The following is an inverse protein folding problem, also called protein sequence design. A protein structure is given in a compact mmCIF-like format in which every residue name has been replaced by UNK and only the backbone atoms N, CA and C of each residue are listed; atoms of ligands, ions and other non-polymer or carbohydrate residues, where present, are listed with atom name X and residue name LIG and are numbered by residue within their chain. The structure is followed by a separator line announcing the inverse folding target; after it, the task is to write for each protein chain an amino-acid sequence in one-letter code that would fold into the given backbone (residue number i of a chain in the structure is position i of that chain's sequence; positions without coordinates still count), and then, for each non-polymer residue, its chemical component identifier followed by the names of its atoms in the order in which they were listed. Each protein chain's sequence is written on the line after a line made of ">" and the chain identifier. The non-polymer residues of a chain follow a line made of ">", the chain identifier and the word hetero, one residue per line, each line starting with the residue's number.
data_IF_472024609434
#
_entry.id   IF_472024609434
#
_cell.length_a   1.000
_cell.length_b   1.000
_cell.length_c   1.000
_cell.angle_alpha   90.00
_cell.angle_beta   90.00
_cell.angle_gamma   90.00
#
_symmetry.space_group_name_H-M   'P 1'
#
loop_
_entity.id
_entity.type
_entity.pdbx_description
1 polymer ?
#
# COMPACT_ATOMS: atom_id res chain seq x y z
N UNK A 1 20.90 -18.92 -6.74
CA UNK A 1 19.53 -18.52 -7.14
C UNK A 1 19.15 -17.39 -6.50
N UNK A 2 18.50 -16.18 -7.32
CA UNK A 2 18.38 -15.13 -6.84
C UNK A 2 17.08 -15.27 -5.49
N UNK A 3 16.86 -14.41 -4.46
CA UNK A 3 15.73 -14.44 -4.00
C UNK A 3 15.71 -12.88 -3.43
N UNK A 4 14.75 -12.50 -4.20
CA UNK A 4 13.84 -10.89 -3.56
C UNK A 4 13.79 -10.59 -2.39
N UNK A 5 14.43 -9.34 -1.88
CA UNK A 5 14.38 -8.91 -0.66
C UNK A 5 13.23 -8.95 0.47
N UNK A 6 11.80 -8.52 -0.53
CA UNK A 6 10.60 -8.87 0.46
C UNK A 6 10.17 -10.41 1.04
N UNK A 7 10.99 -11.15 0.20
CA UNK A 7 10.43 -12.58 0.43
C UNK A 7 11.60 -12.90 1.95
N UNK A 8 13.03 -12.42 2.14
CA UNK A 8 13.82 -12.44 3.17
C UNK A 8 13.43 -11.45 4.18
N UNK A 9 12.61 -10.32 3.94
CA UNK A 9 12.21 -9.40 5.05
C UNK A 9 11.53 -10.28 5.61
N UNK A 10 9.98 -10.67 5.05
CA UNK A 10 9.25 -11.83 4.93
C UNK A 10 9.65 -12.97 6.28
N UNK A 11 10.18 -13.71 5.91
CA UNK A 11 10.91 -14.93 6.15
C UNK A 11 11.47 -14.49 7.74
N UNK A 12 11.86 -13.49 7.63
CA UNK A 12 12.58 -13.15 9.14
C UNK A 12 12.23 -12.16 10.53
N UNK A 13 10.27 -12.12 9.55
CA UNK A 13 9.64 -11.20 10.42
C UNK A 13 9.75 -9.73 10.49
N UNK A 14 10.96 -9.25 9.71
CA UNK A 14 11.31 -8.00 10.00
C UNK A 14 10.09 -6.76 8.92
N UNK A 15 9.80 -7.77 8.21
CA UNK A 15 8.79 -7.33 6.99
C UNK A 15 7.11 -6.97 7.95
N UNK A 16 6.72 -7.76 8.71
CA UNK A 16 5.40 -7.51 9.77
C UNK A 16 6.19 -6.35 10.82
N UNK A 17 7.19 -6.66 11.52
CA UNK A 17 7.74 -5.33 12.35
C UNK A 17 7.71 -3.57 11.86
N UNK A 18 7.59 -3.95 10.59
CA UNK A 18 7.57 -2.95 9.48
C UNK A 18 6.44 -2.37 9.41
N UNK A 19 5.49 -3.40 9.10
CA UNK A 19 3.68 -2.80 8.45
C UNK A 19 3.37 -2.59 10.16
N UNK A 20 3.67 -3.42 11.37
CA UNK A 20 3.09 -2.65 12.61
C UNK A 20 3.20 -1.45 13.22
N UNK A 21 5.01 -0.79 12.97
CA UNK A 21 5.10 0.56 13.19
C UNK A 21 4.77 1.34 12.35
N UNK A 22 4.22 1.53 11.14
CA UNK A 22 3.60 2.11 10.05
C UNK A 22 2.25 1.93 10.30
N UNK A 23 1.43 1.10 10.93
CA UNK A 23 0.27 1.18 11.29
C UNK A 23 -0.12 1.68 12.56
N UNK A 24 0.94 2.00 13.31
CA UNK A 24 1.03 2.36 14.65
C UNK A 24 0.93 4.41 13.93
N UNK A 25 1.76 4.87 13.51
CA UNK A 25 1.84 6.20 12.33
C UNK A 25 0.62 6.61 12.05
N UNK A 26 -0.68 5.49 11.74
CA UNK A 26 -1.99 5.87 11.38
C UNK A 26 -2.56 6.78 12.80
N UNK A 27 -2.24 6.48 13.50
CA UNK A 27 -2.97 7.37 15.04
C UNK A 27 -2.92 9.18 15.27
N UNK A 28 -1.32 9.30 14.39
CA UNK A 28 -1.19 10.76 13.97
C UNK A 28 -0.67 10.92 12.59
N UNK A 29 -1.60 11.09 11.83
CA UNK A 29 -1.01 10.31 10.35
C UNK A 29 0.30 11.30 9.50
N UNK A 30 0.86 10.79 9.51
CA UNK A 30 2.33 11.46 8.95
C UNK A 30 3.10 11.01 7.60
N UNK A 31 2.44 10.53 6.97
CA UNK A 31 2.52 9.59 6.14
C UNK A 31 2.96 10.39 4.70
N UNK A 32 2.23 11.57 3.93
CA UNK A 32 2.92 12.36 3.35
C UNK A 32 3.27 13.71 3.66
N UNK A 33 3.58 14.52 2.54
CA UNK A 33 4.13 15.66 3.10
C UNK A 33 3.30 17.18 3.87
N UNK A 34 2.25 16.24 3.57
CA UNK A 34 1.00 17.39 4.38
C UNK A 34 1.23 16.89 6.17
N UNK A 35 1.43 16.09 6.66
CA UNK A 35 2.02 16.21 7.85
C UNK A 35 0.36 16.34 8.93
N UNK A 36 -0.88 16.07 8.05
CA UNK A 36 -2.39 16.53 8.46
C UNK A 36 -2.29 15.85 9.94
N UNK A 37 -1.49 15.15 10.70
CA UNK A 37 -1.58 14.48 12.11
C UNK A 37 -3.22 13.80 12.60
N UNK A 38 -3.91 13.50 11.54
CA UNK A 38 -5.33 12.87 11.57
C UNK A 38 -5.11 11.41 12.35
N UNK A 39 -6.56 11.10 13.41
CA UNK A 39 -6.15 9.36 13.69
C UNK A 39 -6.56 8.57 12.77
N UNK A 40 -6.18 8.10 12.11
CA UNK A 40 -7.09 7.24 10.99
C UNK A 40 -7.62 5.97 11.96
N UNK A 41 -6.85 5.53 12.59
CA UNK A 41 -6.74 4.34 14.13
C UNK A 41 -8.87 4.72 14.11
N UNK A 42 -9.11 5.90 14.87
CA UNK A 42 -10.37 6.28 15.40
C UNK A 42 -11.01 6.99 14.12
N UNK A 43 -10.98 6.75 12.88
CA UNK A 43 -11.51 7.27 11.31
C UNK A 43 -11.65 8.61 11.39
N UNK A 44 -10.55 9.14 11.65
CA UNK A 44 -10.33 10.89 10.64
C UNK A 44 -9.89 10.84 9.91
N UNK A 45 -10.47 11.70 8.92
CA UNK A 45 -10.14 11.85 7.52
C UNK A 45 -9.20 13.19 7.22
N UNK A 46 -8.47 13.47 7.25
CA UNK A 46 -7.37 14.73 6.59
C UNK A 46 -8.01 15.10 4.67
N UNK A 47 -7.03 16.00 4.52
CA UNK A 47 -7.48 16.40 3.26
C UNK A 47 -7.05 15.38 2.16
N UNK A 48 -5.98 14.62 2.36
CA UNK A 48 -5.86 12.81 1.08
C UNK A 48 -7.82 12.29 1.30
N UNK A 49 -8.31 12.83 2.14
CA UNK A 49 -9.42 11.83 2.64
C UNK A 49 -9.59 10.33 2.62
N UNK A 50 -8.19 9.58 2.28
CA UNK A 50 -8.28 8.75 2.81
C UNK A 50 -8.40 8.21 4.10
N UNK A 51 -8.96 6.69 5.07
CA UNK A 51 -9.37 6.30 5.92
C UNK A 51 -7.87 5.00 6.30
N UNK A 52 -8.42 4.50 7.29
CA UNK A 52 -7.49 3.54 8.01
C UNK A 52 -6.91 2.54 6.72
N UNK A 53 -8.10 1.68 6.10
CA UNK A 53 -7.95 1.26 5.01
C UNK A 53 -7.85 1.95 3.80
N UNK A 54 -6.92 1.48 2.78
CA UNK A 54 -7.05 2.36 1.71
C UNK A 54 -8.19 2.15 0.65
N UNK A 55 -8.19 2.67 -0.43
CA UNK A 55 -9.84 2.42 -1.31
C UNK A 55 -9.40 2.09 -2.48
N UNK A 56 -9.98 0.53 -3.03
CA UNK A 56 -9.95 0.24 -4.25
C UNK A 56 -11.05 0.86 -5.21
N UNK A 57 -10.41 2.10 -6.30
CA UNK A 57 -11.62 2.84 -7.09
C UNK A 57 -11.71 1.69 -8.23
N UNK A 58 -11.06 0.71 -8.51
CA UNK A 58 -11.23 -0.46 -9.63
C UNK A 58 -10.08 -1.30 -9.26
N UNK A 59 -10.21 -2.44 -9.93
CA UNK A 59 -9.73 -3.81 -10.29
C UNK A 59 -9.64 -4.39 -11.65
N UNK A 60 -9.20 -5.16 -12.40
CA UNK A 60 -8.86 -5.40 -13.47
C UNK A 60 -7.81 -6.16 -14.47
N UNK A 61 -7.60 -7.76 -15.10
CA UNK A 61 -6.98 -8.14 -15.43
C UNK A 61 -6.35 -7.59 -16.78
N UNK A 62 -4.84 -7.25 -16.52
CA UNK A 62 -4.55 -6.44 -17.38
C UNK A 62 -3.29 -7.25 -18.68
N UNK A 63 -3.70 -7.74 -19.48
CA UNK A 63 -3.10 -8.26 -20.46
C UNK A 63 -1.52 -7.18 -21.52
N UNK A 64 -1.84 -5.91 -21.07
CA UNK A 64 -1.05 -4.86 -21.94
C UNK A 64 0.47 -5.03 -21.02
N UNK A 65 0.69 -5.69 -19.81
CA UNK A 65 2.01 -5.41 -19.16
C UNK A 65 2.97 -6.35 -19.75
N UNK A 66 4.44 -5.98 -20.02
CA UNK A 66 5.69 -6.48 -20.47
C UNK A 66 5.70 -7.97 -20.32
N UNK A 67 6.00 -8.96 -20.55
CA UNK A 67 5.98 -10.24 -20.84
C UNK A 67 6.63 -10.89 -19.42
N UNK A 68 7.79 -10.19 -18.96
CA UNK A 68 8.70 -10.40 -18.10
C UNK A 68 7.32 -10.20 -16.86
N UNK A 69 6.41 -9.31 -16.69
CA UNK A 69 5.60 -9.25 -15.84
C UNK A 69 4.14 -10.04 -15.68
N UNK A 70 3.95 -9.98 -16.80
CA UNK A 70 2.12 -10.42 -17.09
C UNK A 70 2.41 -12.10 -17.53
N UNK A 71 3.35 -12.54 -17.53
CA UNK A 71 3.52 -14.32 -17.88
C UNK A 71 2.28 -14.64 -19.36
N UNK A 72 1.86 -15.32 -19.10
CA UNK A 72 1.09 -16.29 -20.02
C UNK A 72 -0.29 -15.80 -19.73
N UNK A 73 -0.79 -14.94 -18.48
CA UNK A 73 -1.89 -14.94 -17.94
C UNK A 73 -2.61 -13.34 -17.84
N UNK A 74 -1.39 -12.38 -18.40
CA UNK A 74 -1.51 -11.47 -17.69
C UNK A 74 -1.40 -10.95 -16.47
N UNK A 75 -1.22 -9.81 -16.07
CA UNK A 75 -1.38 -9.48 -14.51
C UNK A 75 -2.61 -8.74 -13.60
N UNK A 76 -2.77 -8.92 -12.35
CA UNK A 76 -3.62 -8.01 -11.96
C UNK A 76 -3.61 -6.90 -11.74
N UNK A 77 -4.52 -6.03 -12.04
CA UNK A 77 -4.37 -4.38 -11.83
C UNK A 77 -5.78 -4.06 -10.63
N UNK A 78 -4.80 -3.45 -9.58
CA UNK A 78 -5.57 -2.90 -8.39
C UNK A 78 -5.52 -1.12 -8.37
N UNK A 79 -6.31 -0.41 -8.74
CA UNK A 79 -6.61 1.00 -8.81
C UNK A 79 -6.98 1.41 -7.11
N UNK A 80 -5.68 2.01 -6.69
CA UNK A 80 -6.40 3.03 -5.43
C UNK A 80 -6.64 4.19 -5.64
N UNK A 81 -7.59 4.99 -4.86
CA UNK A 81 -8.14 5.91 -5.24
C UNK A 81 -7.78 6.76 -4.20
N UNK A 82 -8.40 8.30 -4.01
CA UNK A 82 -8.33 9.14 -3.44
C UNK A 82 -7.08 10.33 -3.62
N UNK A 83 -6.55 11.39 -2.34
CA UNK A 83 -5.29 12.06 -3.44
C UNK A 83 -3.97 11.18 -3.33
N UNK A 84 -3.60 11.95 -4.86
CA UNK A 84 -2.52 11.33 -5.38
C UNK A 84 -0.90 11.96 -5.02
N UNK A 85 -0.87 12.80 -4.57
CA UNK A 85 -0.37 13.59 -3.91
C UNK A 85 0.88 13.27 -2.94
#
# INVERSE_FOLDING_TARGET
>A
MFVPGYVVLYQSGELKRRAEKLDLRLASCNVCPRECGVDRLNGQRGFCHSACLPIVSSFCAHHGEEPVLSGTRGSGTIFFGNCTM
#
